data_IF_953957914146
#
_entry.id   IF_953957914146
#
_cell.length_a   1.000
_cell.length_b   1.000
_cell.length_c   1.000
_cell.angle_alpha   90.00
_cell.angle_beta   90.00
_cell.angle_gamma   90.00
#
_symmetry.space_group_name_H-M   'P 1'
#
loop_
_entity.id
_entity.type
_entity.pdbx_description
1 polymer ?
#
# COMPACT_ATOMS: atom_id res chain seq x y z
N UNK A 1 39.47 2.99 5.75
CA UNK A 1 37.96 1.95 5.23
C UNK A 1 36.98 1.64 6.42
N UNK A 2 36.10 2.37 6.41
CA UNK A 2 34.75 1.92 7.15
C UNK A 2 34.08 0.65 6.34
N UNK A 3 34.50 -0.52 6.90
CA UNK A 3 33.72 -1.76 6.13
C UNK A 3 32.21 -2.00 6.14
N UNK A 4 32.04 -1.29 4.72
CA UNK A 4 30.04 -1.91 4.74
C UNK A 4 29.49 -2.99 4.68
N UNK A 5 28.84 -3.40 5.51
CA UNK A 5 28.22 -4.41 5.38
C UNK A 5 26.72 -4.42 4.33
N UNK A 6 26.98 -4.81 3.20
CA UNK A 6 26.38 -4.52 2.25
C UNK A 6 24.93 -5.54 2.62
N UNK A 7 23.62 -5.31 1.89
CA UNK A 7 22.51 -5.90 2.60
C UNK A 7 22.65 -7.38 1.62
N UNK A 8 22.52 -7.92 2.41
CA UNK A 8 22.74 -10.03 1.75
C UNK A 8 21.54 -10.09 1.79
N UNK A 9 21.25 -10.23 0.21
CA UNK A 9 20.03 -10.97 0.09
C UNK A 9 19.93 -12.04 0.11
N UNK A 10 20.53 -12.92 0.34
CA UNK A 10 20.53 -14.60 0.84
C UNK A 10 20.08 -14.90 2.13
N UNK A 11 20.05 -13.71 3.50
CA UNK A 11 20.35 -13.79 4.61
C UNK A 11 19.45 -12.41 4.60
N UNK A 12 18.13 -11.80 5.00
CA UNK A 12 17.13 -11.18 5.22
C UNK A 12 16.73 -11.23 6.76
N UNK A 13 17.33 -10.58 7.90
CA UNK A 13 16.29 -10.78 8.89
C UNK A 13 14.84 -10.57 9.61
N UNK A 14 13.90 -10.47 10.17
CA UNK A 14 12.75 -10.30 10.19
C UNK A 14 12.25 -8.43 10.70
N UNK A 15 13.79 -8.12 10.88
CA UNK A 15 13.73 -6.51 11.43
C UNK A 15 14.26 -5.64 10.12
N UNK A 16 14.94 -6.41 9.14
CA UNK A 16 15.11 -5.92 7.64
C UNK A 16 14.30 -6.16 6.78
N UNK A 17 13.64 -7.31 6.97
CA UNK A 17 12.23 -7.55 6.26
C UNK A 17 11.15 -6.07 6.55
N UNK A 18 11.10 -6.38 7.86
CA UNK A 18 9.99 -4.83 8.14
C UNK A 18 10.21 -3.47 7.80
N UNK A 19 11.60 -3.39 7.88
CA UNK A 19 11.91 -2.03 7.53
C UNK A 19 11.85 -1.92 6.24
N UNK A 20 12.01 -3.15 4.89
CA UNK A 20 11.58 -3.34 4.02
C UNK A 20 10.31 -2.58 3.54
N UNK A 21 9.10 -3.48 3.95
CA UNK A 21 7.77 -3.47 4.07
C UNK A 21 7.52 -1.66 4.45
N UNK A 22 8.37 -1.37 5.63
CA UNK A 22 7.77 -0.04 6.22
C UNK A 22 8.09 0.85 5.23
N UNK A 23 9.38 1.21 4.97
CA UNK A 23 9.57 2.03 3.54
C UNK A 23 8.81 2.00 2.60
N UNK A 24 8.32 0.81 1.92
CA UNK A 24 7.48 0.52 0.45
C UNK A 24 6.52 1.30 0.84
N UNK A 25 5.62 0.47 2.22
CA UNK A 25 4.24 0.75 2.81
C UNK A 25 4.14 2.31 2.49
N UNK A 26 5.31 2.94 3.55
CA UNK A 26 4.76 5.02 3.57
C UNK A 26 4.49 5.35 2.03
N UNK A 27 5.32 4.93 0.79
CA UNK A 27 5.44 5.32 -0.62
C UNK A 27 4.23 5.13 -0.87
N UNK A 28 3.68 3.80 -0.68
CA UNK A 28 1.93 3.05 -1.40
C UNK A 28 1.11 4.11 -0.95
N UNK A 29 1.29 4.40 0.46
CA UNK A 29 0.20 5.17 1.41
C UNK A 29 0.03 7.00 0.43
N UNK A 30 1.50 7.33 0.45
CA UNK A 30 1.49 8.73 -0.07
C UNK A 30 0.92 8.43 -1.67
N UNK A 31 0.88 7.57 -2.07
CA UNK A 31 -0.02 7.54 -3.34
C UNK A 31 -1.13 6.82 -3.53
N UNK A 32 -1.82 6.46 -2.71
CA UNK A 32 -3.16 6.46 -2.25
C UNK A 32 -3.76 7.19 -1.97
N UNK A 33 -3.35 8.47 -1.11
CA UNK A 33 -3.99 9.32 -0.94
C UNK A 33 -3.62 10.38 -2.04
N UNK A 34 -2.65 10.63 -2.72
CA UNK A 34 -2.29 11.24 -4.14
C UNK A 34 -3.57 10.52 -4.98
N UNK A 35 -3.87 9.69 -5.12
CA UNK A 35 -4.74 9.26 -6.41
C UNK A 35 -6.31 9.51 -5.75
N UNK A 36 -6.97 9.30 -4.61
CA UNK A 36 -7.51 10.20 -3.29
C UNK A 36 -7.92 10.95 -4.36
N UNK A 37 -6.78 12.13 -3.59
CA UNK A 37 -7.54 13.35 -3.88
C UNK A 37 -7.27 13.72 -5.49
N UNK A 38 -6.68 13.13 -6.54
CA UNK A 38 -6.90 13.55 -8.14
C UNK A 38 -8.02 13.21 -7.96
N UNK A 39 -8.68 11.87 -8.22
CA UNK A 39 -10.20 11.64 -8.34
C UNK A 39 -10.85 12.42 -7.86
N UNK A 40 -10.86 12.78 -6.71
CA UNK A 40 -11.99 14.17 -5.99
C UNK A 40 -11.25 15.17 -6.70
N UNK A 41 -10.82 15.66 -7.30
CA UNK A 41 -11.04 16.73 -7.92
C UNK A 41 -11.19 17.21 -9.45
N UNK A 42 -10.71 15.74 -10.00
CA UNK A 42 -11.30 15.31 -11.88
C UNK A 42 -12.92 15.30 -11.54
N UNK A 43 -13.39 14.47 -11.11
CA UNK A 43 -14.57 13.96 -11.11
C UNK A 43 -15.82 14.74 -9.61
N UNK A 44 -14.72 15.64 -8.81
CA UNK A 44 -15.84 16.20 -8.33
C UNK A 44 -16.81 15.26 -7.07
N UNK A 45 -15.53 14.07 -6.73
CA UNK A 45 -16.45 12.96 -5.66
C UNK A 45 -15.88 13.44 -4.23
N UNK A 46 -16.97 13.47 -3.13
CA UNK A 46 -16.37 13.75 -1.90
C UNK A 46 -15.52 15.49 -1.95
N UNK A 47 -14.98 15.60 -0.22
CA UNK A 47 -14.34 16.45 -0.22
C UNK A 47 -12.77 17.14 -0.78
N UNK A 48 -12.59 17.42 -1.12
CA UNK A 48 -11.24 17.08 -1.89
C UNK A 48 -10.42 18.32 -0.86
N UNK A 49 -10.41 19.08 0.12
CA UNK A 49 -9.66 19.97 1.01
C UNK A 49 -9.57 18.66 2.24
N UNK A 50 -10.44 18.06 2.34
CA UNK A 50 -10.15 16.76 3.55
C UNK A 50 -9.27 15.96 2.78
N UNK A 51 -9.32 15.59 1.75
CA UNK A 51 -8.15 14.41 1.08
C UNK A 51 -6.90 14.98 0.79
N UNK A 52 -7.06 16.67 0.48
CA UNK A 52 -5.76 17.39 0.70
C UNK A 52 -4.94 17.02 1.98
N UNK A 53 -6.10 17.27 3.04
CA UNK A 53 -5.09 17.71 4.09
C UNK A 53 -4.59 16.03 4.53
N UNK A 54 -5.67 15.27 4.31
CA UNK A 54 -4.91 13.99 4.58
C UNK A 54 -3.49 13.44 3.60
N UNK A 55 -3.40 13.89 2.62
CA UNK A 55 -2.43 13.69 1.34
C UNK A 55 -0.97 14.53 2.46
N UNK A 56 -1.46 16.23 3.21
CA UNK A 56 -0.76 16.69 3.30
C UNK A 56 0.14 15.83 4.89
N UNK A 57 -0.81 15.79 5.28
CA UNK A 57 -0.54 14.21 6.83
C UNK A 57 0.36 13.43 6.64
N UNK A 58 -0.18 12.72 4.84
CA UNK A 58 0.80 11.31 5.05
C UNK A 58 2.16 11.63 4.58
N UNK A 59 2.03 12.85 3.88
CA UNK A 59 3.43 13.76 3.69
C UNK A 59 4.31 13.70 4.81
N UNK A 60 4.07 14.23 5.80
CA UNK A 60 4.96 14.42 6.44
C UNK A 60 5.24 13.07 7.90
N UNK A 61 4.33 12.32 7.73
CA UNK A 61 4.83 10.80 8.33
C UNK A 61 5.96 10.38 8.14
N UNK A 62 7.16 10.22 6.98
CA UNK A 62 8.08 9.95 6.38
C UNK A 62 9.10 10.72 8.19
N UNK A 63 8.69 11.61 8.94
CA UNK A 63 9.86 11.86 9.68
C UNK A 63 9.81 10.62 10.83
N UNK A 64 8.90 10.23 11.41
CA UNK A 64 8.62 9.56 12.29
C UNK A 64 9.49 7.96 11.83
N UNK A 65 9.77 7.46 10.94
CA UNK A 65 10.41 6.51 10.10
C UNK A 65 11.66 7.31 10.37
N UNK A 66 12.13 8.49 10.15
CA UNK A 66 13.33 8.95 10.14
C UNK A 66 14.25 9.24 11.42
N UNK A 67 13.08 9.65 12.33
CA UNK A 67 13.57 9.97 13.55
C UNK A 67 14.38 9.56 14.56
N UNK A 68 13.62 8.18 14.68
CA UNK A 68 14.71 7.48 15.40
C UNK A 68 16.14 6.90 15.11
N UNK A 69 16.74 7.49 13.67
CA UNK A 69 18.02 6.67 12.97
C UNK A 69 18.91 8.44 12.98
N UNK A 70 18.11 9.13 12.43
CA UNK A 70 18.55 10.17 11.69
C UNK A 70 18.42 11.83 13.01
N UNK A 71 17.43 11.65 13.38
CA UNK A 71 17.39 12.78 14.89
C UNK A 71 16.34 13.23 14.41
N UNK A 72 15.55 14.11 15.38
CA UNK A 72 14.37 14.76 15.31
C UNK A 72 14.44 15.93 14.23
N UNK A 73 15.82 16.66 14.49
CA UNK A 73 15.87 17.94 13.49
C UNK A 73 15.97 17.39 12.54
N UNK A 74 16.95 16.61 11.91
CA UNK A 74 16.71 16.48 10.20
C UNK A 74 15.44 15.57 9.90
N UNK A 75 14.75 14.80 10.91
CA UNK A 75 13.61 14.25 10.37
C UNK A 75 12.59 15.22 10.07
N UNK A 76 12.12 16.47 10.82
CA UNK A 76 11.09 17.64 11.05
C UNK A 76 11.70 18.32 9.76
N UNK A 77 12.48 18.50 9.22
CA UNK A 77 13.22 19.14 8.05
C UNK A 77 12.88 18.61 6.92
N UNK A 78 13.34 17.39 6.66
CA UNK A 78 12.53 16.57 5.89
C UNK A 78 11.45 16.30 5.29
N UNK A 79 10.65 15.82 6.62
CA UNK A 79 8.53 16.16 6.12
C UNK A 79 8.60 17.79 5.58
N UNK A 80 9.13 18.24 6.07
CA UNK A 80 8.61 19.95 5.42
C UNK A 80 9.18 20.03 4.08
N UNK A 81 10.11 19.31 3.75
CA UNK A 81 10.64 19.54 2.48
C UNK A 81 9.38 18.91 1.77
N UNK A 82 9.04 17.22 1.99
CA UNK A 82 8.06 16.75 1.25
C UNK A 82 6.60 17.14 1.69
N UNK A 83 6.19 17.69 2.53
CA UNK A 83 4.68 18.00 2.97
C UNK A 83 4.58 19.76 1.63
N UNK A 84 5.75 20.00 1.41
CA UNK A 84 5.73 21.02 0.33
C UNK A 84 6.06 20.67 -1.18
N UNK A 85 5.40 19.34 -1.72
CA UNK A 85 5.43 18.45 -3.03
C UNK A 85 3.73 18.78 -2.74
N UNK A 86 3.02 18.65 -2.06
CA UNK A 86 1.44 18.46 -2.33
C UNK A 86 1.08 19.91 -2.88
N UNK A 87 1.59 20.95 -2.04
CA UNK A 87 1.15 22.55 -2.20
C UNK A 87 0.99 22.77 -4.03
N UNK A 88 2.44 22.90 -4.60
CA UNK A 88 2.66 22.90 -6.20
C UNK A 88 1.90 21.65 -6.70
N UNK A 89 1.52 20.47 -6.22
CA UNK A 89 0.56 19.17 -6.94
C UNK A 89 -0.90 19.59 -7.02
N UNK A 90 -1.18 20.25 -5.57
CA UNK A 90 -2.43 20.72 -5.45
C UNK A 90 -3.03 21.91 -6.85
N UNK A 91 -2.06 22.71 -6.95
CA UNK A 91 -1.76 24.01 -7.61
C UNK A 91 -1.48 23.75 -9.20
N UNK A 92 -0.85 22.82 -9.46
CA UNK A 92 -1.05 22.56 -10.75
C UNK A 92 -2.82 21.56 -11.01
N UNK A 93 -2.68 21.03 -10.41
CA UNK A 93 -4.07 20.70 -10.59
C UNK A 93 -5.58 21.71 -10.77
N UNK A 94 -5.14 22.86 -10.08
CA UNK A 94 -5.94 23.62 -10.32
C UNK A 94 -5.48 24.52 -11.83
N UNK A 95 -4.81 24.53 -11.95
CA UNK A 95 -4.39 25.47 -13.36
C UNK A 95 -4.49 24.22 -14.70
N UNK A 96 -4.43 23.17 -14.48
CA UNK A 96 -4.89 21.97 -15.80
C UNK A 96 -6.46 22.35 -15.62
N UNK A 97 -7.06 22.31 -14.29
CA UNK A 97 -8.75 22.16 -14.57
C UNK A 97 -8.89 23.67 -15.35
N UNK A 98 -8.63 24.54 -14.88
CA UNK A 98 -8.51 26.18 -15.63
C UNK A 98 -7.93 26.62 -16.95
N UNK A 99 -6.92 25.28 -17.35
CA UNK A 99 -6.62 25.72 -18.67
C UNK A 99 -5.66 26.76 -18.55
N UNK A 100 -5.14 26.57 -17.31
CA UNK A 100 -3.95 27.97 -17.36
C UNK A 100 -2.72 27.16 -17.40
N UNK A 101 -1.94 27.40 -19.00
CA UNK A 101 -0.51 27.22 -19.72
C UNK A 101 0.36 27.82 -18.67
N UNK A 102 0.47 28.85 -17.87
CA UNK A 102 1.49 29.82 -17.81
C UNK A 102 1.42 28.93 -16.16
N UNK A 103 0.28 28.88 -15.44
CA UNK A 103 0.48 28.46 -13.98
C UNK A 103 0.55 26.80 -14.17
N UNK A 104 0.62 25.50 -15.19
CA UNK A 104 1.14 24.63 -15.08
C UNK A 104 2.94 24.62 -15.49
N UNK A 105 3.30 25.71 -16.21
CA UNK A 105 4.37 25.26 -15.82
C UNK A 105 5.08 25.68 -14.76
N UNK A 106 4.73 27.40 -14.31
CA UNK A 106 4.92 27.40 -12.80
C UNK A 106 5.22 27.01 -11.77
N UNK A 107 3.95 25.87 -11.43
CA UNK A 107 4.13 24.74 -10.48
C UNK A 107 4.96 23.34 -11.19
N UNK A 108 5.30 23.27 -12.11
CA UNK A 108 6.03 21.75 -12.74
C UNK A 108 7.26 22.38 -12.60
N UNK A 109 7.93 23.62 -12.48
CA UNK A 109 8.96 24.15 -11.64
C UNK A 109 9.62 24.24 -10.30
N UNK A 110 8.57 24.34 -9.66
CA UNK A 110 8.48 24.10 -8.02
C UNK A 110 8.44 22.72 -8.00
N UNK A 111 7.70 21.92 -8.68
CA UNK A 111 7.95 20.61 -7.71
C UNK A 111 9.34 20.04 -8.11
N UNK A 112 9.81 20.32 -9.31
CA UNK A 112 11.30 20.08 -9.82
C UNK A 112 12.14 20.42 -8.84
N UNK A 113 12.06 21.87 -8.92
CA UNK A 113 13.12 22.19 -7.79
C UNK A 113 12.61 21.74 -6.02
N UNK A 114 11.57 21.24 -5.81
CA UNK A 114 11.85 20.36 -4.42
C UNK A 114 11.94 19.08 -4.81
N UNK A 115 12.12 18.49 -5.81
CA UNK A 115 12.98 17.24 -6.57
C UNK A 115 14.01 17.40 -5.94
N UNK A 116 15.02 18.40 -6.28
CA UNK A 116 16.39 18.72 -6.42
C UNK A 116 17.19 19.18 -4.61
N UNK A 117 15.98 19.53 -4.24
CA UNK A 117 16.19 19.91 -2.74
C UNK A 117 16.18 18.86 -2.14
N UNK A 118 15.29 18.19 -2.41
CA UNK A 118 14.49 17.06 -1.02
C UNK A 118 16.14 15.66 -1.62
N UNK A 119 16.53 15.39 -2.73
CA UNK A 119 17.32 14.42 -3.07
C UNK A 119 19.28 15.02 -2.39
N UNK A 120 19.16 16.58 -2.70
CA UNK A 120 20.51 16.78 -2.24
C UNK A 120 20.45 16.87 -0.51
N UNK A 121 18.92 16.89 0.43
CA UNK A 121 19.32 17.00 1.39
C UNK A 121 19.19 15.28 2.21
N UNK A 122 18.95 14.57 1.28
CA UNK A 122 18.45 12.76 1.89
C UNK A 122 20.23 12.29 1.71
N UNK A 123 21.36 12.78 0.62
CA UNK A 123 22.41 12.34 0.85
C UNK A 123 23.46 13.14 1.22
N UNK A 124 23.14 14.63 2.16
CA UNK A 124 23.55 15.00 2.93
C UNK A 124 23.25 14.58 4.67
N UNK A 125 21.64 13.87 4.67
CA UNK A 125 21.83 13.48 6.22
C UNK A 125 22.05 11.89 6.31
N UNK A 126 22.34 11.13 4.53
CA UNK A 126 23.31 9.99 4.99
C UNK A 126 23.83 9.59 3.53
N UNK A 127 25.38 9.39 3.92
CA UNK A 127 26.25 9.15 2.94
C UNK A 127 25.74 7.92 1.84
N UNK A 128 24.92 7.30 2.29
CA UNK A 128 24.57 5.57 1.26
C UNK A 128 23.59 6.20 0.49
N UNK A 129 22.56 7.49 0.61
CA UNK A 129 21.88 8.02 -0.42
C UNK A 129 22.66 8.65 -1.16
N UNK A 130 22.53 8.10 -2.62
CA UNK A 130 23.09 9.25 -3.86
C UNK A 130 22.04 10.30 -4.20
N UNK A 131 22.07 11.71 -4.00
CA UNK A 131 21.74 12.65 -4.91
C UNK A 131 21.01 12.75 -6.00
N UNK A 132 22.05 11.93 -6.92
CA UNK A 132 21.58 11.59 -8.70
C UNK A 132 20.46 10.76 -8.52
N UNK A 133 20.52 9.47 -7.77
CA UNK A 133 19.83 8.34 -8.23
C UNK A 133 18.24 9.13 -7.80
N UNK A 134 17.80 9.80 -6.08
CA UNK A 134 16.94 9.90 -5.56
C UNK A 134 16.21 11.16 -6.72
N UNK A 135 17.28 12.08 -7.16
CA UNK A 135 16.60 13.07 -8.22
C UNK A 135 15.67 12.20 -9.68
N UNK A 136 16.57 11.21 -9.94
CA UNK A 136 15.52 10.08 -11.07
C UNK A 136 14.40 9.73 -10.37
N UNK A 137 14.12 8.93 -9.29
CA UNK A 137 13.33 8.23 -8.54
C UNK A 137 12.19 9.43 -8.02
N UNK A 138 12.47 10.29 -7.38
CA UNK A 138 11.40 11.13 -7.72
C UNK A 138 11.08 11.72 -8.87
N UNK A 139 11.87 12.23 -9.75
CA UNK A 139 11.28 12.17 -11.20
C UNK A 139 10.38 11.30 -11.87
N UNK A 140 10.59 10.41 -11.75
CA UNK A 140 10.33 9.03 -12.09
C UNK A 140 8.45 8.92 -11.91
N UNK A 141 8.53 8.95 -10.34
CA UNK A 141 7.20 9.23 -9.37
C UNK A 141 6.20 10.05 -9.96
N UNK A 142 6.83 11.62 -9.66
CA UNK A 142 6.18 13.03 -10.32
C UNK A 142 5.85 12.39 -12.02
N UNK A 143 6.23 11.88 -12.73
CA UNK A 143 6.20 11.96 -13.77
C UNK A 143 4.69 10.76 -13.81
N UNK A 144 4.44 9.61 -13.49
CA UNK A 144 3.61 8.92 -13.16
C UNK A 144 2.70 9.44 -12.35
N UNK A 145 2.75 10.19 -11.79
CA UNK A 145 1.80 11.15 -11.05
C UNK A 145 0.75 12.04 -11.84
N UNK A 146 1.70 12.64 -12.65
CA UNK A 146 1.04 13.31 -14.28
C UNK A 146 0.38 12.85 -14.82
N UNK A 147 0.85 11.44 -15.02
CA UNK A 147 0.08 10.59 -15.98
C UNK A 147 -0.95 9.77 -15.48
N UNK A 148 -1.21 9.79 -14.35
CA UNK A 148 -2.59 9.65 -13.56
C UNK A 148 -3.09 10.50 -14.12
N UNK A 149 -2.92 11.77 -13.77
CA UNK A 149 -3.98 13.09 -13.55
C UNK A 149 -4.07 13.43 -15.45
N UNK A 150 -3.66 13.40 -15.79
CA UNK A 150 -3.62 13.06 -17.46
C UNK A 150 -4.60 11.75 -18.08
N UNK A 151 -4.62 10.82 -17.56
CA UNK A 151 -5.72 9.81 -17.61
C UNK A 151 -6.95 9.94 -16.67
N UNK A 152 -7.05 10.27 -16.13
CA UNK A 152 -8.24 10.71 -15.21
C UNK A 152 -9.01 11.96 -15.73
N UNK A 153 -8.30 12.92 -16.56
CA UNK A 153 -8.81 14.22 -17.12
C UNK A 153 -9.20 13.88 -18.50
N UNK A 154 -8.95 12.82 -19.19
CA UNK A 154 -9.57 12.58 -20.06
C UNK A 154 -10.73 11.12 -20.00
N UNK A 155 -10.67 10.75 -18.70
CA UNK A 155 -11.85 9.30 -18.85
C UNK A 155 -11.17 8.09 -19.09
N UNK A 156 -10.23 8.24 -18.99
CA UNK A 156 -9.07 7.15 -19.39
C UNK A 156 -8.90 6.52 -18.46
N UNK A 157 -9.89 5.05 -18.09
CA UNK A 157 -9.46 4.49 -16.86
C UNK A 157 -8.49 3.03 -16.98
N UNK A 158 -8.81 2.80 -18.11
CA UNK A 158 -7.96 1.81 -18.75
C UNK A 158 -6.41 1.83 -18.73
N UNK A 159 -5.69 3.51 -18.71
CA UNK A 159 -4.78 3.49 -19.04
C UNK A 159 -4.36 3.99 -17.43
N UNK A 160 -5.46 4.42 -16.83
CA UNK A 160 -4.85 4.73 -15.37
C UNK A 160 -4.86 3.82 -14.28
N UNK A 161 -5.69 2.57 -14.78
CA UNK A 161 -5.44 1.26 -13.80
C UNK A 161 -4.05 0.39 -14.11
N UNK A 162 -3.27 0.92 -15.60
CA UNK A 162 -1.72 0.66 -15.93
C UNK A 162 -0.96 1.52 -15.86
N UNK A 163 -1.04 2.85 -15.20
CA UNK A 163 -0.48 3.70 -14.37
C UNK A 163 -0.10 3.01 -13.03
N UNK A 164 -1.56 2.77 -12.65
CA UNK A 164 -1.39 2.73 -11.47
C UNK A 164 -0.29 1.47 -10.99
N UNK A 165 -0.22 0.28 -11.73
CA UNK A 165 0.73 -0.46 -11.56
C UNK A 165 2.16 -0.16 -11.84
N UNK A 166 2.40 0.38 -12.77
CA UNK A 166 3.60 1.30 -13.06
C UNK A 166 4.31 2.02 -11.65
N UNK A 167 3.19 3.17 -11.23
CA UNK A 167 3.28 3.87 -10.24
C UNK A 167 3.71 3.24 -8.68
N UNK A 168 3.32 1.90 -8.90
CA UNK A 168 3.69 0.97 -7.66
C UNK A 168 4.98 0.09 -7.95
N UNK A 169 4.80 -0.05 -8.41
CA UNK A 169 6.50 -0.86 -9.07
C UNK A 169 7.41 0.02 -8.65
N UNK A 170 7.11 1.20 -8.88
CA UNK A 170 8.49 2.17 -8.68
C UNK A 170 8.45 2.87 -7.25
N UNK A 171 7.12 2.66 -6.76
CA UNK A 171 7.22 3.02 -5.05
C UNK A 171 7.78 1.93 -4.64
N UNK A 172 7.94 0.47 -4.84
CA UNK A 172 8.35 -0.35 -4.10
C UNK A 172 10.56 -0.47 -4.57
N UNK A 173 10.30 0.37 -5.41
CA UNK A 173 11.81 0.39 -5.51
C UNK A 173 12.43 1.79 -4.74
N UNK A 174 11.30 2.44 -4.72
CA UNK A 174 12.12 3.51 -3.87
C UNK A 174 12.04 3.44 -2.18
N UNK A 175 11.06 2.10 -1.85
CA UNK A 175 11.19 1.55 -0.84
C UNK A 175 12.14 1.00 -0.40
N UNK A 176 12.75 0.56 -1.53
CA UNK A 176 13.91 -0.61 -1.42
C UNK A 176 15.32 0.29 -1.23
N UNK A 177 15.63 0.95 -2.04
CA UNK A 177 16.49 2.15 -2.14
C UNK A 177 16.47 3.07 -0.76
N UNK A 178 15.50 3.51 -0.71
CA UNK A 178 15.26 3.97 0.96
C UNK A 178 16.15 3.19 2.27
N UNK A 179 15.56 2.01 2.31
CA UNK A 179 15.42 0.99 3.14
C UNK A 179 17.16 0.17 3.18
N UNK A 180 18.02 0.03 1.79
CA UNK A 180 19.33 -0.66 1.80
C UNK A 180 20.03 1.31 2.10
N UNK A 181 19.57 2.18 2.17
CA UNK A 181 20.58 3.04 2.26
C UNK A 181 20.31 3.23 4.12
N UNK A 182 19.24 3.33 4.74
CA UNK A 182 19.04 3.22 6.16
C UNK A 182 19.76 2.05 6.74
N UNK A 183 20.06 0.76 6.24
CA UNK A 183 20.68 -0.64 6.50
C UNK A 183 22.25 -0.06 6.73
N UNK A 184 22.89 0.14 5.24
CA UNK A 184 23.85 0.33 5.21
C UNK A 184 24.81 1.68 6.06
N UNK A 185 23.84 2.55 6.54
CA UNK A 185 23.86 3.57 7.49
C UNK A 185 24.25 3.40 9.06
N UNK A 186 23.10 2.16 9.61
CA UNK A 186 23.30 2.09 11.00
C UNK A 186 24.10 0.70 10.88
N UNK A 187 24.54 0.22 9.86
CA UNK A 187 25.61 -0.85 10.03
C UNK A 187 26.95 -0.23 9.37
N UNK A 188 27.14 0.75 9.46
CA UNK A 188 28.47 1.54 9.31
C UNK A 188 29.11 1.67 10.43
N UNK A 189 30.74 0.90 10.58
CA UNK A 189 31.42 0.93 11.62
C UNK A 189 30.87 0.12 12.72
N UNK A 190 29.88 -1.31 12.20
CA UNK A 190 30.35 -2.17 13.21
C UNK A 190 31.33 -3.19 12.74
N UNK A 191 32.42 -3.83 14.29
CA UNK A 191 33.28 -4.68 13.46
C UNK A 191 32.62 -6.08 13.17
N UNK A 192 33.76 -7.10 12.08
CA UNK A 192 33.64 -8.19 11.38
C UNK A 192 32.56 -9.18 12.19
N UNK A 193 32.58 -9.01 13.75
CA UNK A 193 31.80 -9.62 14.63
C UNK A 193 29.95 -9.61 14.80
N UNK A 194 29.82 -8.51 13.63
CA UNK A 194 28.49 -8.48 13.30
C UNK A 194 27.57 -9.01 12.16
N UNK A 195 28.52 -9.69 11.43
CA UNK A 195 28.21 -10.06 9.94
C UNK A 195 26.63 -11.11 9.70
N UNK A 196 25.86 -10.41 9.39
CA UNK A 196 24.48 -11.34 9.34
C UNK A 196 25.27 -13.27 8.56
N UNK A 197 25.30 -14.02 9.54
CA UNK A 197 25.86 -15.06 8.76
C UNK A 197 25.96 -15.53 10.25
N UNK A 198 26.45 -15.34 11.62
CA UNK A 198 26.43 -16.38 12.66
C UNK A 198 25.70 -17.74 12.70
N UNK A 199 25.96 -18.60 12.71
CA UNK A 199 25.32 -19.78 13.15
C UNK A 199 24.12 -19.24 14.00
N UNK A 200 22.92 -19.55 13.84
CA UNK A 200 21.66 -19.77 14.67
C UNK A 200 20.67 -18.45 14.22
N UNK A 201 21.13 -17.64 13.41
CA UNK A 201 20.26 -16.31 12.86
C UNK A 201 19.36 -16.78 11.70
N UNK A 202 17.82 -16.77 12.77
CA UNK A 202 16.55 -16.94 11.23
C UNK A 202 16.58 -15.59 10.88
N UNK A 203 16.58 -16.06 9.10
CA UNK A 203 16.36 -15.15 8.35
C UNK A 203 16.13 -15.78 6.78
N UNK A 204 15.28 -15.17 5.92
CA UNK A 204 14.89 -15.91 4.60
C UNK A 204 15.54 -14.67 3.29
N UNK A 205 15.45 -15.35 1.93
CA UNK A 205 16.24 -14.75 0.48
C UNK A 205 15.54 -13.87 0.03
N UNK A 206 15.84 -13.17 -0.43
CA UNK A 206 15.16 -12.18 -1.25
C UNK A 206 13.81 -12.33 -1.88
N UNK A 207 13.83 -13.61 -2.54
CA UNK A 207 12.55 -14.31 -2.93
C UNK A 207 11.60 -14.31 -2.37
N UNK A 208 12.05 -15.33 -0.76
CA UNK A 208 10.81 -15.44 -0.22
C UNK A 208 10.21 -13.73 0.59
N UNK A 209 11.28 -13.10 1.07
CA UNK A 209 10.90 -11.68 1.42
C UNK A 209 10.26 -10.71 0.41
N UNK A 210 10.12 -10.75 -0.40
CA UNK A 210 9.23 -10.22 -1.82
C UNK A 210 7.83 -11.28 -1.61
N UNK A 211 8.00 -12.66 -1.71
CA UNK A 211 7.00 -13.45 -1.70
C UNK A 211 5.59 -12.39 -0.39
N UNK A 212 6.63 -13.21 0.75
CA UNK A 212 6.06 -12.44 1.99
C UNK A 212 5.34 -10.77 1.74
N UNK A 213 5.93 -10.17 1.23
CA UNK A 213 5.53 -8.67 0.69
C UNK A 213 4.31 -8.63 -0.29
N UNK A 214 4.35 -9.73 -1.01
CA UNK A 214 2.91 -9.89 -2.11
C UNK A 214 1.82 -9.55 -1.36
N UNK A 215 1.87 -11.00 -0.03
CA UNK A 215 0.95 -11.62 0.76
C UNK A 215 0.70 -10.39 1.45
N UNK A 216 1.58 -8.88 2.17
CA UNK A 216 1.29 -8.34 2.92
C UNK A 216 0.70 -7.21 1.97
N UNK A 217 0.68 -6.95 0.87
CA UNK A 217 0.17 -5.83 0.25
C UNK A 217 -1.21 -6.05 -0.22
N UNK A 218 -1.29 -7.36 -0.21
CA UNK A 218 -2.88 -8.03 -0.70
C UNK A 218 -4.15 -7.68 -0.06
N UNK A 219 -4.08 -6.92 1.61
CA UNK A 219 -4.53 -6.28 1.99
C UNK A 219 -5.50 -4.85 1.63
N UNK A 220 -4.13 -4.20 1.65
CA UNK A 220 -4.18 -3.04 0.83
C UNK A 220 -4.91 -2.95 -0.88
N UNK A 221 -4.45 -3.62 -1.67
CA UNK A 221 -5.03 -3.88 -2.61
C UNK A 221 -6.66 -4.19 -2.65
N UNK A 222 -6.41 -5.38 -1.47
CA UNK A 222 -8.37 -5.85 -1.68
C UNK A 222 -9.21 -4.15 -1.52
N UNK A 223 -8.62 -3.52 -0.18
CA UNK A 223 -9.22 -1.97 0.48
C UNK A 223 -9.48 -1.04 -0.74
N UNK A 224 -8.37 -1.26 -1.61
CA UNK A 224 -8.24 0.18 -2.66
C UNK A 224 -9.58 -0.58 -3.47
N UNK A 225 -9.31 -1.62 -3.42
CA UNK A 225 -10.12 -2.08 -5.57
C UNK A 225 -11.67 -2.16 -5.17
N UNK A 226 -11.68 -2.96 -3.54
CA UNK A 226 -13.62 -2.48 -3.14
C UNK A 226 -13.51 -1.33 -3.28
N UNK A 227 -13.11 -0.45 -2.41
CA UNK A 227 -13.52 1.25 -2.73
C UNK A 227 -13.21 1.42 -4.03
N UNK A 228 -12.64 1.01 -5.16
CA UNK A 228 -13.08 1.94 -6.39
C UNK A 228 -13.78 1.11 -7.27
N UNK A 229 -14.38 0.15 -6.64
CA UNK A 229 -15.64 -0.31 -7.25
C UNK A 229 -16.94 0.00 -6.46
N UNK A 230 -17.04 0.33 -5.56
CA UNK A 230 -17.84 1.19 -4.81
C UNK A 230 -18.47 2.37 -5.38
N UNK A 231 -17.09 3.33 -5.53
CA UNK A 231 -17.35 4.91 -6.60
C UNK A 231 -18.07 4.64 -7.81
N UNK A 232 -17.63 3.06 -8.42
CA UNK A 232 -18.11 3.03 -9.62
C UNK A 232 -19.44 2.78 -9.63
N UNK A 233 -19.88 2.14 -8.67
CA UNK A 233 -21.19 1.62 -8.46
C UNK A 233 -22.28 2.88 -8.13
N UNK A 234 -21.75 3.43 -6.82
CA UNK A 234 -22.38 4.62 -6.57
C UNK A 234 -22.09 5.90 -7.11
N UNK A 235 -21.36 6.30 -7.88
CA UNK A 235 -20.54 7.83 -8.47
C UNK A 235 -20.73 7.49 -10.00
N UNK A 236 -20.43 6.69 -10.78
CA UNK A 236 -20.35 6.04 -11.77
C UNK A 236 -18.80 6.44 -12.39
N UNK A 237 -18.34 6.45 -11.33
CA UNK A 237 -16.71 6.63 -11.59
C UNK A 237 -15.98 5.49 -12.34
N UNK A 238 -15.96 5.96 -13.97
CA UNK A 238 -15.11 4.45 -14.98
C UNK A 238 -15.94 3.85 -15.14
N UNK A 239 -15.43 2.56 -15.84
CA UNK A 239 -16.14 1.40 -16.15
C UNK A 239 -15.83 0.37 -15.20
N UNK A 240 -17.39 0.01 -14.64
CA UNK A 240 -18.01 -0.73 -13.54
C UNK A 240 -17.19 -2.26 -13.92
N UNK A 241 -17.24 -2.54 -15.18
CA UNK A 241 -16.88 -4.03 -15.60
C UNK A 241 -15.41 -4.29 -15.78
N UNK A 242 -14.66 -3.15 -16.19
CA UNK A 242 -12.98 -2.65 -16.04
C UNK A 242 -12.34 -2.90 -14.37
N UNK A 243 -13.10 -2.39 -13.77
CA UNK A 243 -12.95 -1.79 -12.45
C UNK A 243 -13.44 -3.19 -11.76
N UNK A 244 -14.08 -3.97 -11.80
CA UNK A 244 -14.49 -5.41 -11.43
C UNK A 244 -13.60 -6.53 -11.31
N UNK A 245 -13.25 -6.60 -13.26
CA UNK A 245 -12.19 -7.26 -13.33
C UNK A 245 -10.83 -7.44 -12.81
N UNK A 246 -10.40 -5.90 -12.43
CA UNK A 246 -9.67 -5.69 -11.80
C UNK A 246 -9.32 -6.23 -10.29
N UNK A 247 -10.18 -6.01 -9.94
CA UNK A 247 -10.46 -6.20 -8.05
C UNK A 247 -10.57 -7.81 -7.87
N UNK A 248 -11.22 -8.54 -8.96
CA UNK A 248 -11.17 -9.83 -9.58
C UNK A 248 -9.46 -10.67 -9.52
N UNK A 249 -8.82 -9.33 -10.00
CA UNK A 249 -7.51 -10.55 -10.15
C UNK A 249 -6.36 -9.79 -8.57
N UNK A 250 -6.85 -9.33 -7.85
CA UNK A 250 -6.54 -8.74 -6.69
C UNK A 250 -6.40 -10.70 -5.90
N UNK A 251 -7.10 -11.18 -5.67
CA UNK A 251 -7.20 -12.32 -5.31
C UNK A 251 -6.48 -13.32 -5.51
N UNK A 252 -6.55 -13.84 -7.38
CA UNK A 252 -5.69 -14.24 -8.04
C UNK A 252 -4.11 -14.61 -7.54
N UNK A 253 -3.83 -13.07 -7.71
CA UNK A 253 -2.55 -12.61 -7.31
C UNK A 253 -1.78 -13.30 -6.04
N UNK A 254 -2.62 -12.80 -4.77
CA UNK A 254 -2.70 -13.29 -3.50
C UNK A 254 -2.65 -14.47 -3.95
N UNK A 255 -3.34 -15.41 -3.86
CA UNK A 255 -3.68 -17.05 -3.78
C UNK A 255 -2.33 -17.88 -4.48
N UNK A 256 -1.83 -17.15 -5.86
CA UNK A 256 -0.96 -17.69 -6.50
C UNK A 256 0.32 -17.09 -6.07
N UNK A 257 1.03 -16.78 -5.11
CA UNK A 257 2.19 -15.96 -3.73
C UNK A 257 1.80 -17.30 -3.10
N UNK A 258 0.23 -17.45 -2.38
CA UNK A 258 0.33 -18.50 -1.11
C UNK A 258 0.83 -20.00 -2.05
N UNK A 259 0.48 -20.47 -3.32
CA UNK A 259 0.80 -21.27 -4.10
C UNK A 259 1.99 -21.71 -4.13
N UNK A 260 2.59 -20.73 -3.80
CA UNK A 260 4.54 -20.50 -4.11
C UNK A 260 4.91 -20.92 -2.74
N UNK A 261 4.20 -20.81 -1.82
CA UNK A 261 4.92 -20.88 -0.29
C UNK A 261 4.86 -22.45 0.51
N UNK A 262 3.15 -22.29 -0.35
CA UNK A 262 2.21 -23.87 0.99
C UNK A 262 1.96 -24.96 0.29
N UNK A 263 2.20 -24.66 -1.67
CA UNK A 263 2.17 -25.80 -2.43
C UNK A 263 0.63 -25.83 -3.08
N UNK A 264 0.82 -26.07 -4.54
CA UNK A 264 -0.48 -26.19 -5.25
C UNK A 264 -2.04 -27.34 -4.04
N UNK A 265 -1.41 -28.28 -3.47
CA UNK A 265 -3.07 -28.87 -3.07
C UNK A 265 -3.60 -28.01 -1.67
N UNK A 266 -2.99 -27.53 -1.45
CA UNK A 266 -3.35 -26.80 0.00
C UNK A 266 -4.28 -25.22 -0.40
N UNK A 267 -3.53 -24.67 -2.05
CA UNK A 267 -4.31 -23.48 -1.63
C UNK A 267 -5.39 -23.53 -3.16
N UNK A 268 -5.62 -24.83 -3.46
CA UNK A 268 -6.18 -25.11 -5.14
C UNK A 268 -7.79 -24.09 -4.63
N UNK A 269 -8.51 -24.24 -4.16
CA UNK A 269 -9.78 -24.12 -3.57
C UNK A 269 -9.79 -22.37 -2.63
N UNK A 270 -8.30 -22.04 -2.21
CA UNK A 270 -8.82 -21.04 -1.39
C UNK A 270 -9.58 -19.22 -2.00
N UNK A 271 -8.98 -19.39 -3.16
CA UNK A 271 -9.61 -18.38 -4.32
C UNK A 271 -11.03 -17.69 -4.55
N UNK A 272 -11.70 -19.74 -4.18
CA UNK A 272 -12.97 -19.48 -4.41
C UNK A 272 -14.07 -18.86 -3.16
N UNK A 273 -13.69 -18.59 -2.01
CA UNK A 273 -13.47 -18.28 -0.83
C UNK A 273 -13.74 -16.50 -1.39
N UNK A 274 -12.82 -16.28 -2.10
CA UNK A 274 -12.76 -14.51 -2.26
C UNK A 274 -13.83 -14.56 -3.56
N UNK A 275 -13.60 -15.02 -4.83
CA UNK A 275 -15.08 -15.07 -5.71
C UNK A 275 -16.08 -14.91 -4.58
N UNK A 276 -16.60 -15.53 -3.82
CA UNK A 276 -18.19 -15.50 -3.47
C UNK A 276 -17.98 -14.13 -2.70
N UNK A 277 -16.99 -13.59 -1.67
CA UNK A 277 -16.98 -12.69 -0.61
C UNK A 277 -17.26 -11.41 -1.71
N UNK A 278 -16.53 -11.17 -2.89
CA UNK A 278 -16.69 -10.55 -3.87
C UNK A 278 -17.77 -10.30 -4.58
N UNK A 279 -18.51 -11.17 -5.16
CA UNK A 279 -19.66 -11.21 -5.29
C UNK A 279 -21.38 -10.86 -4.31
N UNK A 280 -20.93 -11.16 -3.30
CA UNK A 280 -21.58 -10.69 -1.92
C UNK A 280 -21.28 -9.39 -1.80
N UNK A 281 -20.40 -8.63 -2.33
CA UNK A 281 -20.22 -7.14 -1.98
C UNK A 281 -20.58 -6.96 -3.26
N UNK A 282 -20.58 -7.01 -4.46
CA UNK A 282 -21.65 -6.95 -5.62
C UNK A 282 -23.27 -6.82 -5.09
N UNK A 283 -23.60 -8.16 -4.95
CA UNK A 283 -25.03 -8.19 -4.68
C UNK A 283 -25.38 -6.72 -3.17
N UNK A 284 -24.57 -6.73 -2.17
CA UNK A 284 -24.88 -5.93 -1.20
C UNK A 284 -24.93 -4.24 -1.43
N UNK A 285 -23.85 -4.01 -2.39
CA UNK A 285 -24.10 -2.41 -3.22
C UNK A 285 -25.16 -2.20 -4.10
N UNK A 286 -25.90 -3.68 -4.58
CA UNK A 286 -26.92 -4.03 -5.36
C UNK A 286 -27.97 -3.06 -4.48
N UNK A 287 -28.40 -4.51 -3.46
CA UNK A 287 -29.19 -4.22 -2.82
C UNK A 287 -29.61 -2.91 -2.14
N UNK A 288 -28.46 -2.21 -1.39
CA UNK A 288 -28.18 -1.23 -1.07
C UNK A 288 -29.13 0.18 -2.00
N UNK A 289 -28.12 0.51 -3.54
CA UNK A 289 -29.33 0.89 -4.50
C UNK A 289 -30.59 0.70 -4.22
N UNK A 290 -31.33 -0.64 -4.57
CA UNK A 290 -32.67 -0.82 -4.42
C UNK A 290 -33.20 -0.35 -3.08
N UNK A 291 -32.72 -0.42 -1.84
CA UNK A 291 -33.16 -0.16 -0.73
C UNK A 291 -33.40 -1.96 -0.30
N UNK A 292 -33.65 -2.76 -0.54
CA UNK A 292 -33.92 -3.88 -0.14
C UNK A 292 -32.92 -4.52 1.06
N UNK A 293 -33.88 -3.88 2.02
CA UNK A 293 -33.22 -4.09 3.64
C UNK A 293 -33.51 -5.54 4.11
N UNK A 294 -34.28 -6.47 3.47
CA UNK A 294 -34.07 -7.87 3.50
C UNK A 294 -33.05 -8.72 3.27
N UNK A 295 -32.61 -8.12 2.11
CA UNK A 295 -31.58 -8.90 0.97
C UNK A 295 -30.14 -8.27 1.78
N UNK A 296 -29.94 -6.88 1.98
CA UNK A 296 -29.03 -6.77 3.02
C UNK A 296 -28.58 -7.39 3.92
N UNK A 297 -29.67 -7.81 5.29
CA UNK A 297 -29.61 -8.52 6.11
C UNK A 297 -29.43 -10.22 5.79
N UNK A 298 -29.29 -10.53 5.12
CA UNK A 298 -29.21 -11.71 4.00
C UNK A 298 -27.67 -11.99 3.47
N UNK A 299 -27.59 -10.80 2.98
CA UNK A 299 -25.85 -10.98 2.27
C UNK A 299 -25.09 -10.81 3.63
N UNK A 300 -25.44 -9.81 4.53
CA UNK A 300 -24.79 -9.76 5.85
C UNK A 300 -24.21 -10.81 6.49
N UNK A 301 -25.34 -11.66 6.53
CA UNK A 301 -24.81 -13.01 7.03
C UNK A 301 -24.32 -13.34 6.70
N UNK A 302 -24.20 -14.20 5.05
CA UNK A 302 -22.92 -14.78 4.16
C UNK A 302 -21.88 -13.93 4.31
N UNK A 303 -21.98 -13.10 3.79
CA UNK A 303 -20.20 -12.05 4.45
C UNK A 303 -19.64 -12.41 5.44
N UNK A 304 -20.48 -12.47 6.98
CA UNK A 304 -19.99 -13.03 7.90
C UNK A 304 -19.85 -14.48 7.99
N UNK A 305 -20.50 -15.77 7.43
CA UNK A 305 -20.15 -16.95 7.29
C UNK A 305 -18.90 -17.05 6.59
N UNK A 306 -18.90 -16.00 4.64
CA UNK A 306 -17.63 -16.41 4.47
C UNK A 306 -15.75 -15.76 4.97
N UNK A 307 -16.53 -14.28 5.82
CA UNK A 307 -15.46 -14.88 7.17
C UNK A 307 -14.79 -15.86 7.72
N UNK A 308 -15.61 -16.23 8.31
CA UNK A 308 -15.65 -17.60 9.10
C UNK A 308 -14.69 -18.46 8.59
N UNK A 309 -15.09 -19.27 7.17
CA UNK A 309 -14.49 -19.84 6.40
C UNK A 309 -13.03 -19.52 6.09
N UNK A 310 -12.99 -18.25 5.98
CA UNK A 310 -11.78 -17.73 5.49
C UNK A 310 -10.58 -17.86 6.35
N UNK A 311 -11.01 -17.81 7.83
CA UNK A 311 -10.76 -17.77 8.99
C UNK A 311 -9.63 -19.27 9.02
N UNK A 312 -10.73 -20.14 8.97
CA UNK A 312 -10.75 -21.32 9.34
C UNK A 312 -9.68 -22.03 8.36
N UNK A 313 -9.61 -21.62 7.04
CA UNK A 313 -8.63 -22.05 5.82
C UNK A 313 -7.21 -21.01 6.01
N UNK A 314 -7.20 -20.70 7.19
CA UNK A 314 -5.98 -19.75 6.76
C UNK A 314 -5.30 -19.81 8.24
N UNK A 315 -5.82 -20.48 9.15
CA UNK A 315 -5.51 -20.76 10.59
C UNK A 315 -5.08 -22.91 10.37
N UNK A 316 -5.94 -23.57 9.23
CA UNK A 316 -5.37 -24.17 8.78
C UNK A 316 -4.00 -25.19 8.14
N UNK A 317 -3.76 -23.94 7.35
CA UNK A 317 -2.41 -23.89 6.31
C UNK A 317 -1.26 -23.51 7.37
N UNK A 318 -1.37 -23.17 7.99
CA UNK A 318 0.04 -22.22 9.16
C UNK A 318 -0.62 -22.61 10.93
N UNK A 319 0.33 -23.33 11.38
CA UNK A 319 0.45 -23.89 12.73
C UNK A 319 0.23 -22.43 13.13
N UNK A 320 1.02 -21.23 13.20
CA UNK A 320 1.28 -19.89 13.40
C UNK A 320 0.17 -18.65 13.57
N UNK A 321 -1.02 -19.30 12.83
CA UNK A 321 -1.99 -18.57 12.88
C UNK A 321 -3.61 -19.21 13.19
N UNK A 322 -3.68 -18.46 14.43
CA UNK A 322 -4.95 -18.47 15.15
C UNK A 322 -6.05 -18.07 14.28
N UNK A 323 -7.27 -18.95 14.19
CA UNK A 323 -8.59 -19.44 13.88
C UNK A 323 -9.69 -17.98 14.16
N UNK A 324 -9.36 -17.39 15.32
CA UNK A 324 -10.03 -16.37 16.65
C UNK A 324 -9.46 -15.45 16.40
N UNK A 325 -8.10 -15.17 16.17
CA UNK A 325 -7.54 -14.18 15.68
C UNK A 325 -7.83 -13.46 13.96
N UNK A 326 -7.77 -14.73 13.15
CA UNK A 326 -8.20 -14.46 11.95
C UNK A 326 -9.46 -13.60 11.76
N UNK A 327 -10.18 -14.60 12.70
CA UNK A 327 -11.70 -14.02 12.34
C UNK A 327 -12.31 -12.70 12.55
N UNK A 328 -11.61 -12.36 14.03
CA UNK A 328 -11.78 -10.95 14.03
C UNK A 328 -10.97 -9.80 13.84
N UNK A 329 -9.99 -10.40 13.39
CA UNK A 329 -9.54 -9.33 11.60
C UNK A 329 -10.12 -9.34 10.49
N UNK A 330 -11.13 -10.24 9.67
CA UNK A 330 -11.56 -9.90 8.96
C UNK A 330 -13.15 -9.94 9.39
N UNK A 331 -13.63 -9.61 10.64
CA UNK A 331 -15.14 -9.37 10.84
C UNK A 331 -14.86 -7.85 11.48
N UNK A 332 -13.64 -7.09 11.56
CA UNK A 332 -13.41 -5.61 11.90
C UNK A 332 -13.03 -5.26 10.14
N UNK A 333 -12.38 -5.89 9.81
CA UNK A 333 -12.60 -5.24 8.33
C UNK A 333 -13.67 -5.50 7.65
N UNK A 334 -14.55 -6.31 7.26
CA UNK A 334 -16.11 -6.12 6.89
C UNK A 334 -16.84 -5.11 7.71
N UNK A 335 -16.76 -5.27 8.83
CA UNK A 335 -17.79 -4.23 9.14
C UNK A 335 -17.18 -2.46 8.78
N UNK A 336 -16.23 -2.08 8.75
CA UNK A 336 -15.30 -0.80 8.24
C UNK A 336 -15.77 -0.83 6.91
N UNK A 337 -15.46 -1.80 6.10
CA UNK A 337 -16.47 -2.28 4.74
C UNK A 337 -17.60 -2.15 4.27
N UNK A 338 -18.30 -2.72 5.45
CA UNK A 338 -19.96 -2.48 4.94
C UNK A 338 -20.51 -0.47 5.92
N UNK A 339 -19.37 -0.30 6.64
CA UNK A 339 -19.52 1.34 6.93
C UNK A 339 -19.48 1.87 5.59
N UNK A 340 -18.30 1.72 5.25
CA UNK A 340 -17.42 2.49 3.79
C UNK A 340 -19.22 2.08 3.19
N UNK A 341 -19.52 1.25 2.37
CA UNK A 341 -20.15 0.95 1.45
C UNK A 341 -21.84 1.87 1.98
N UNK A 342 -22.18 1.90 3.05
CA UNK A 342 -23.45 2.57 3.53
C UNK A 342 -23.06 4.20 3.68
N UNK A 343 -21.61 4.57 4.13
CA UNK A 343 -21.11 5.88 3.81
C UNK A 343 -21.20 6.85 2.35
N UNK A 344 -20.87 5.87 1.39
CA UNK A 344 -21.14 6.32 -0.18
C UNK A 344 -22.57 6.09 -0.39
N UNK A 345 -23.75 5.69 -0.17
CA UNK A 345 -25.11 5.69 -0.19
C UNK A 345 -25.41 6.76 0.44
N UNK A 346 -25.18 7.21 1.47
CA UNK A 346 -25.79 8.35 2.39
C UNK A 346 -24.78 9.58 1.40
N UNK A 347 -24.19 9.44 1.00
CA UNK A 347 -23.37 10.58 0.43
C UNK A 347 -22.09 11.35 1.40
N UNK A 348 -22.02 10.63 3.06
CA UNK A 348 -21.23 10.98 3.84
C UNK A 348 -19.35 10.80 3.49
N UNK A 349 -18.74 12.09 2.64
CA UNK A 349 -17.67 12.01 2.35
C UNK A 349 -16.56 11.80 3.51
N UNK A 350 -17.27 13.05 4.29
CA UNK A 350 -15.68 13.18 4.98
C UNK A 350 -15.84 12.21 5.79
N UNK A 351 -17.10 11.14 6.35
CA UNK A 351 -17.37 10.20 6.94
C UNK A 351 -16.20 9.08 6.32
N UNK A 352 -16.60 8.71 5.46
CA UNK A 352 -16.17 7.74 4.05
C UNK A 352 -14.51 7.83 4.11
N UNK A 353 -13.91 8.80 4.40
CA UNK A 353 -12.33 9.08 4.04
C UNK A 353 -11.61 8.45 5.45
N UNK A 354 -12.32 8.47 6.71
CA UNK A 354 -11.92 8.41 7.87
C UNK A 354 -12.23 6.87 7.86
N UNK A 355 -13.31 6.50 7.13
CA UNK A 355 -13.29 4.98 7.27
C UNK A 355 -11.99 4.21 6.37
N UNK A 356 -11.62 4.96 5.63
CA UNK A 356 -10.95 4.76 4.12
C UNK A 356 -9.93 4.11 5.00
N UNK A 357 -9.46 5.35 5.72
CA UNK A 357 -7.66 5.31 6.48
C UNK A 357 -8.16 4.16 7.70
N UNK A 358 -8.99 4.20 8.17
CA UNK A 358 -9.24 3.01 9.36
C UNK A 358 -9.08 1.45 8.75
N UNK A 359 -9.81 1.16 7.50
CA UNK A 359 -9.74 0.38 6.76
C UNK A 359 -7.50 0.14 6.13
N UNK A 360 -7.23 1.22 5.73
CA UNK A 360 -5.54 0.84 5.53
C UNK A 360 -5.24 0.71 6.58
N UNK A 361 -5.23 1.02 8.19
CA UNK A 361 -4.62 0.61 9.45
C UNK A 361 -4.95 -0.82 9.41
N UNK A 362 -5.93 -1.21 9.53
CA UNK A 362 -6.48 -2.30 9.51
C UNK A 362 -5.61 -3.80 8.33
N UNK A 363 -5.44 -2.97 7.28
CA UNK A 363 -4.90 -3.50 6.03
C UNK A 363 -3.06 -3.88 6.76
N UNK A 364 -2.71 -2.96 7.44
CA UNK A 364 -1.48 -3.25 7.89
C UNK A 364 -1.17 -3.91 8.86
N UNK A 365 -2.48 -3.71 9.40
CA UNK A 365 -2.62 -4.46 11.03
C UNK A 365 -2.32 -6.02 10.94
N UNK A 366 -3.00 -6.37 9.94
CA UNK A 366 -3.43 -7.47 9.31
C UNK A 366 -2.09 -7.95 8.65
N UNK A 367 -1.74 -7.18 7.56
CA UNK A 367 -0.32 -7.86 6.70
C UNK A 367 0.75 -8.31 8.21
N UNK A 368 0.54 -7.72 8.92
CA UNK A 368 1.94 -7.40 9.77
C UNK A 368 1.72 -9.00 10.57
N UNK A 369 0.36 -9.31 11.12
CA UNK A 369 0.12 -11.01 11.87
C UNK A 369 0.62 -11.92 10.71
N UNK A 370 -0.04 -11.70 9.36
CA UNK A 370 0.25 -12.31 8.16
C UNK A 370 1.93 -12.93 8.10
N UNK A 371 2.34 -12.02 8.23
CA UNK A 371 4.64 -11.91 8.08
C UNK A 371 4.68 -12.22 8.89
N UNK A 372 4.39 -12.35 10.24
CA UNK A 372 4.85 -13.09 11.28
C UNK A 372 4.66 -14.41 11.38
N UNK A 373 3.43 -14.66 11.26
CA UNK A 373 3.27 -16.53 10.95
C UNK A 373 4.27 -17.11 10.02
N UNK A 374 4.16 -16.03 8.27
CA UNK A 374 5.03 -16.67 7.60
C UNK A 374 6.14 -16.78 7.46
N UNK A 375 6.87 -15.46 8.20
CA UNK A 375 8.60 -15.90 8.62
C UNK A 375 9.10 -17.15 9.35
N UNK A 376 8.11 -16.81 10.37
CA UNK A 376 7.91 -18.66 11.28
C UNK A 376 7.95 -19.57 10.82
N UNK A 377 6.99 -19.82 9.82
CA UNK A 377 6.44 -20.96 9.29
C UNK A 377 7.73 -21.53 8.30
N UNK A 378 8.31 -20.26 7.65
CA UNK A 378 9.60 -20.49 6.20
C UNK A 378 11.02 -21.21 6.88
N UNK A 379 10.90 -20.15 8.10
CA UNK A 379 11.85 -20.52 9.07
C UNK A 379 12.44 -22.11 9.93
N UNK A 380 10.60 -22.59 10.47
CA UNK A 380 10.46 -24.12 10.42
C UNK A 380 10.96 -25.03 9.42
N UNK A 381 10.54 -24.28 8.29
CA UNK A 381 10.79 -25.49 7.06
C UNK A 381 12.01 -25.34 6.53
N UNK A 382 12.87 -24.42 6.71
CA UNK A 382 14.36 -24.65 6.63
C UNK A 382 15.31 -25.39 7.83
N UNK A 383 14.33 -25.11 8.85
CA UNK A 383 15.04 -26.41 9.86
C UNK A 383 15.28 -27.57 9.81
N UNK A 384 13.99 -27.88 8.94
CA UNK A 384 13.34 -29.44 8.52
C UNK A 384 14.29 -29.87 7.35
N UNK A 385 14.93 -29.52 6.32
CA UNK A 385 15.30 -29.50 5.51
C UNK A 385 17.10 -30.04 5.78
N UNK A 386 17.69 -28.78 6.91
CA UNK A 386 18.81 -29.59 7.29
C UNK A 386 18.81 -30.52 8.34
N UNK A 387 17.89 -31.32 8.62
CA UNK A 387 17.88 -33.09 9.63
C UNK A 387 17.57 -33.85 8.59
#
# INVERSE_FOLDING_TARGET
MIETYSFNPQCITYSQMNMIFNARIYYRRLTTWTRAYLLSRYYNIGTAEDLFNRLYSESLEIGDMMQIIFGRRSSEEYSQLLSQFAIPLRELITAQLAGDMEGISQNLEQIYANIQERASYLEAMNPYWNQIEYENLLTTYTQYIFEEANALSRGDYSRDIQIYNQLNAHTNLMGDVFAEGVYDYITSGAGASAAPGTEGVQCINYDQMNAIYGIRIFWFELVIWIRNYMLSRYMGLGDTDEVYNRLLQVPVDYVNILRQIFGEIVVGEYVTLFYRYIDLIDALVTAQIEGNVEEIGLITQQLYQNADERAAFLASINPYWSEDEWRNRLYTNLRSTLDQSTSFLMGDYSRNINIFSSLLDQAESTSNYFAEGLFDYLNQQQSLRFR
#
